data_IF_542794842691
#
_entry.id   IF_542794842691
#
_cell.length_a   1.000
_cell.length_b   1.000
_cell.length_c   1.000
_cell.angle_alpha   90.00
_cell.angle_beta   90.00
_cell.angle_gamma   90.00
#
_symmetry.space_group_name_H-M   'P 1'
#
loop_
_entity.id
_entity.type
_entity.pdbx_description
1 polymer ?
#
# COMPACT_ATOMS: atom_id res chain seq x y z
N UNK A 1 25.44 -6.37 38.89
CA UNK A 1 26.36 -5.69 37.75
C UNK A 1 28.02 -5.27 37.93
N UNK A 2 28.55 -6.35 37.37
CA UNK A 2 30.36 -6.16 37.33
C UNK A 2 30.41 -5.11 36.81
N UNK A 3 31.87 -4.69 37.47
CA UNK A 3 32.66 -3.43 36.31
C UNK A 3 32.29 -3.44 35.29
N UNK A 4 32.95 -4.52 34.39
CA UNK A 4 32.50 -4.83 33.42
C UNK A 4 31.35 -4.54 32.37
N UNK A 5 30.62 -5.18 33.09
CA UNK A 5 29.14 -4.82 32.10
C UNK A 5 28.67 -3.34 32.23
N UNK A 6 29.16 -2.57 33.61
CA UNK A 6 28.61 -0.98 33.83
C UNK A 6 29.26 -0.54 32.45
N UNK A 7 30.99 -0.54 32.07
CA UNK A 7 31.48 -0.24 31.04
C UNK A 7 30.74 -0.12 29.27
N UNK A 8 30.40 -1.62 29.57
CA UNK A 8 29.73 -2.15 28.43
C UNK A 8 28.64 -1.75 28.00
N UNK A 9 28.02 -1.13 29.04
CA UNK A 9 26.55 -0.57 28.89
C UNK A 9 26.55 0.45 28.60
N UNK A 10 27.35 1.36 29.16
CA UNK A 10 28.07 2.83 28.82
C UNK A 10 28.19 2.95 27.62
N UNK A 11 29.50 1.93 27.03
CA UNK A 11 29.72 2.31 25.78
C UNK A 11 29.08 2.00 24.83
N UNK A 12 27.72 1.01 25.31
CA UNK A 12 26.36 0.36 24.05
C UNK A 12 25.60 2.06 24.06
N UNK A 13 25.59 2.47 24.73
CA UNK A 13 24.21 3.68 25.18
C UNK A 13 25.39 4.65 24.63
N UNK A 14 26.64 4.83 24.88
CA UNK A 14 27.54 5.79 23.62
C UNK A 14 26.81 5.76 22.27
N UNK A 15 27.16 4.92 21.60
CA UNK A 15 27.29 4.78 20.72
C UNK A 15 25.66 4.46 20.13
N UNK A 16 24.64 4.25 20.88
CA UNK A 16 23.31 3.99 20.76
C UNK A 16 22.92 5.78 20.66
N UNK A 17 23.75 6.48 21.30
CA UNK A 17 22.96 7.97 22.08
C UNK A 17 22.51 8.64 20.91
N UNK A 18 23.13 8.85 19.81
CA UNK A 18 23.05 9.58 18.59
C UNK A 18 21.67 9.38 17.92
N UNK A 19 21.71 7.91 17.76
CA UNK A 19 20.22 7.27 17.50
C UNK A 19 18.99 8.36 18.82
N UNK A 20 19.39 7.32 19.62
CA UNK A 20 18.30 7.87 21.08
C UNK A 20 17.75 8.99 20.76
N UNK A 21 18.68 10.10 20.73
CA UNK A 21 18.73 11.52 20.63
C UNK A 21 17.59 12.07 19.54
N UNK A 22 17.88 11.40 18.22
CA UNK A 22 17.37 11.26 17.26
C UNK A 22 15.82 10.82 17.62
N UNK A 23 15.45 10.38 17.81
CA UNK A 23 14.27 9.23 18.33
C UNK A 23 13.63 9.83 18.53
N UNK A 24 14.18 10.24 19.90
CA UNK A 24 13.27 11.44 21.31
C UNK A 24 12.47 12.83 20.47
N UNK A 25 13.97 13.35 19.73
CA UNK A 25 13.76 14.84 19.61
C UNK A 25 12.60 14.80 18.30
N UNK A 26 12.74 14.08 16.98
CA UNK A 26 12.21 13.79 15.52
C UNK A 26 10.67 12.98 16.19
N UNK A 27 11.01 12.00 16.56
CA UNK A 27 9.82 11.17 16.39
C UNK A 27 8.99 10.64 17.59
N UNK A 28 9.44 11.02 18.84
CA UNK A 28 8.48 10.45 20.15
C UNK A 28 8.35 12.03 20.37
N UNK A 29 8.72 13.01 20.36
CA UNK A 29 8.43 14.31 21.10
C UNK A 29 6.73 14.88 19.78
N UNK A 30 7.65 14.66 18.60
CA UNK A 30 5.86 15.39 17.61
C UNK A 30 4.60 14.53 17.61
N UNK A 31 5.19 12.73 17.96
CA UNK A 31 4.02 12.22 18.15
C UNK A 31 3.27 12.14 19.49
N UNK A 32 3.57 12.83 20.93
CA UNK A 32 3.15 13.01 21.92
C UNK A 32 2.83 14.22 21.77
N UNK A 33 3.32 15.23 20.76
CA UNK A 33 2.57 16.49 20.51
C UNK A 33 1.09 16.53 19.99
N UNK A 34 1.68 15.94 18.88
CA UNK A 34 0.19 15.25 17.94
C UNK A 34 -0.57 14.61 19.17
N UNK A 35 -0.67 14.10 19.74
CA UNK A 35 -1.62 13.64 20.89
C UNK A 35 -2.02 14.24 21.56
N UNK A 36 -1.15 15.18 21.78
CA UNK A 36 -1.85 16.10 22.97
C UNK A 36 -2.64 17.54 21.75
N UNK A 37 -2.33 17.77 20.53
CA UNK A 37 -2.89 18.53 19.69
C UNK A 37 -4.32 18.17 19.36
N UNK A 38 -4.56 16.54 19.43
CA UNK A 38 -5.93 15.71 19.05
C UNK A 38 -6.73 16.00 20.13
N UNK A 39 -6.22 16.71 20.99
CA UNK A 39 -7.72 17.12 22.07
C UNK A 39 -7.80 18.63 21.84
N UNK A 40 -7.41 19.25 21.59
CA UNK A 40 -7.24 20.72 21.12
C UNK A 40 -7.67 21.10 19.36
N UNK A 41 -8.65 22.37 19.42
CA UNK A 41 -8.38 22.72 18.35
C UNK A 41 -7.33 23.35 17.69
N UNK A 42 -6.72 23.12 16.84
CA UNK A 42 -5.76 23.64 16.64
C UNK A 42 -5.14 24.03 14.96
N UNK A 43 -4.59 24.95 14.79
CA UNK A 43 -4.87 25.33 12.79
C UNK A 43 -3.35 25.82 12.86
N UNK A 44 -2.49 25.38 13.79
CA UNK A 44 -0.84 25.62 13.53
C UNK A 44 -0.44 27.29 13.44
N UNK A 45 -1.72 27.65 13.20
CA UNK A 45 -1.42 29.68 13.26
C UNK A 45 -1.16 29.93 14.93
N UNK A 46 -2.78 30.07 15.40
CA UNK A 46 -3.24 30.37 16.67
C UNK A 46 -3.06 29.54 18.01
N UNK A 47 -2.67 29.73 19.00
CA UNK A 47 -2.56 29.05 20.19
C UNK A 47 -3.66 27.76 20.25
N UNK A 48 -3.13 26.60 20.67
CA UNK A 48 -3.80 25.51 20.50
C UNK A 48 -5.11 25.14 21.67
N UNK A 49 -6.43 24.81 21.61
CA UNK A 49 -7.29 25.53 22.71
C UNK A 49 -7.91 24.48 22.84
N UNK A 50 -8.26 23.99 24.39
CA UNK A 50 -7.84 22.54 24.59
C UNK A 50 -9.77 22.22 24.14
N UNK A 51 -10.33 21.50 23.36
CA UNK A 51 -11.60 21.09 23.14
C UNK A 51 -12.46 19.58 23.93
N UNK A 52 -11.12 19.04 24.57
CA UNK A 52 -11.46 17.63 25.14
C UNK A 52 -11.56 16.97 23.82
N UNK A 53 -12.66 15.91 24.05
CA UNK A 53 -13.15 14.89 22.89
C UNK A 53 -13.73 15.66 21.81
N UNK A 54 -13.74 16.59 21.71
CA UNK A 54 -14.70 17.24 20.76
C UNK A 54 -14.49 16.91 19.06
N UNK A 55 -13.18 16.40 18.65
CA UNK A 55 -12.47 16.00 17.74
C UNK A 55 -12.61 14.74 17.05
N UNK A 56 -12.44 13.62 18.30
CA UNK A 56 -12.77 12.28 18.26
C UNK A 56 -14.91 12.08 17.90
N UNK A 57 -15.75 13.07 18.63
CA UNK A 57 -16.96 13.14 18.40
C UNK A 57 -17.30 13.68 16.83
N UNK A 58 -16.43 14.62 15.91
CA UNK A 58 -16.70 15.10 14.65
C UNK A 58 -15.93 14.21 13.85
N UNK A 59 -15.06 13.13 14.24
CA UNK A 59 -14.62 12.34 13.39
C UNK A 59 -15.46 10.85 13.36
N UNK A 60 -16.17 10.78 13.90
CA UNK A 60 -17.32 9.60 14.57
C UNK A 60 -18.18 9.71 13.11
N UNK A 61 -18.80 11.20 13.49
CA UNK A 61 -19.67 12.03 12.64
C UNK A 61 -19.35 11.95 10.49
N UNK A 62 -17.78 11.97 10.44
CA UNK A 62 -17.73 12.08 9.09
C UNK A 62 -17.76 11.14 8.16
N UNK A 63 -18.52 11.12 7.45
CA UNK A 63 -18.62 10.08 6.01
C UNK A 63 -17.81 10.01 5.47
N UNK A 64 -16.34 11.00 5.60
CA UNK A 64 -15.27 10.26 4.70
C UNK A 64 -14.36 9.72 5.48
N UNK A 65 -14.19 9.94 6.98
CA UNK A 65 -13.72 9.11 7.42
C UNK A 65 -14.60 7.38 7.64
N UNK A 66 -15.34 7.02 7.89
CA UNK A 66 -16.42 5.90 7.58
C UNK A 66 -15.65 5.07 6.09
N UNK A 67 -15.80 6.01 4.86
CA UNK A 67 -15.49 5.78 3.40
C UNK A 67 -14.27 5.46 3.24
N UNK A 68 -12.91 6.16 4.20
CA UNK A 68 -11.65 5.71 3.86
C UNK A 68 -11.61 4.43 5.33
N UNK A 69 -12.50 4.46 6.14
CA UNK A 69 -11.89 3.19 6.30
C UNK A 69 -12.32 1.88 6.00
N UNK A 70 -13.24 2.17 5.48
CA UNK A 70 -14.31 1.12 4.28
C UNK A 70 -13.16 0.73 2.88
N UNK A 71 -12.64 1.17 2.64
CA UNK A 71 -11.75 1.72 1.46
C UNK A 71 -10.35 0.88 1.83
N UNK A 72 -9.84 0.92 3.16
CA UNK A 72 -8.63 1.01 3.60
C UNK A 72 -8.80 -1.14 4.08
N UNK A 73 -9.56 -1.18 4.76
CA UNK A 73 -10.20 -2.12 4.99
C UNK A 73 -10.37 -3.73 3.73
N UNK A 74 -11.05 -2.95 2.94
CA UNK A 74 -11.60 -3.62 1.62
C UNK A 74 -10.09 -3.54 0.83
N UNK A 75 -9.04 -2.68 0.45
CA UNK A 75 -8.33 -3.04 0.05
C UNK A 75 -7.11 -4.02 1.02
N UNK A 76 -7.10 -3.54 1.95
CA UNK A 76 -6.27 -4.46 3.06
C UNK A 76 -6.49 -6.14 2.89
N UNK A 77 -7.81 -6.48 2.69
CA UNK A 77 -8.32 -7.38 2.91
C UNK A 77 -8.25 -8.30 1.39
N UNK A 78 -8.47 -7.52 0.50
CA UNK A 78 -8.36 -7.83 -0.58
C UNK A 78 -6.91 -8.14 -1.76
N UNK A 79 -5.70 -7.38 -1.14
CA UNK A 79 -4.69 -7.60 -1.67
C UNK A 79 -3.94 -8.18 -0.43
N UNK A 80 -3.78 -8.39 0.65
CA UNK A 80 -2.90 -9.10 1.47
C UNK A 80 -2.71 -10.52 1.66
N UNK A 81 -4.19 -11.00 1.86
CA UNK A 81 -3.99 -12.61 1.50
C UNK A 81 -3.82 -12.68 0.45
N UNK A 82 -4.14 -12.53 -0.50
CA UNK A 82 -3.89 -12.78 -2.12
C UNK A 82 -2.63 -12.50 -2.45
N UNK A 83 -1.59 -11.54 -2.28
CA UNK A 83 -0.88 -11.49 -2.68
C UNK A 83 0.34 -12.29 -1.74
N UNK A 84 0.08 -12.93 -0.36
CA UNK A 84 0.95 -13.49 0.45
C UNK A 84 0.55 -14.91 -0.65
N UNK A 85 -0.59 -15.17 -0.78
CA UNK A 85 -0.78 -16.90 -1.56
C UNK A 85 -0.29 -16.73 -2.76
N UNK A 86 0.08 -15.44 -3.63
CA UNK A 86 0.87 -15.39 -4.84
C UNK A 86 2.34 -15.36 -4.37
N UNK A 87 2.57 -15.00 -3.55
CA UNK A 87 4.26 -15.31 -3.37
C UNK A 87 4.84 -16.50 -2.79
N UNK A 88 3.93 -16.92 -1.95
CA UNK A 88 3.99 -18.72 -1.34
C UNK A 88 4.22 -19.16 -2.87
N UNK A 89 2.75 -19.01 -3.78
CA UNK A 89 2.74 -19.99 -4.92
C UNK A 89 4.12 -19.81 -5.79
N UNK A 90 4.16 -18.46 -6.06
CA UNK A 90 5.40 -18.00 -6.67
C UNK A 90 7.04 -18.58 -6.64
N UNK A 91 7.01 -18.43 -4.83
CA UNK A 91 7.95 -18.97 -4.16
C UNK A 91 8.48 -20.45 -4.90
N UNK A 92 7.47 -21.34 -4.57
CA UNK A 92 7.37 -23.02 -4.53
C UNK A 92 7.67 -23.06 -6.21
N UNK A 93 7.18 -22.38 -6.97
CA UNK A 93 7.50 -22.47 -8.30
C UNK A 93 8.63 -22.91 -8.75
N UNK A 94 9.32 -21.10 -8.09
CA UNK A 94 10.84 -20.88 -8.67
C UNK A 94 11.75 -21.71 -8.42
N UNK A 95 11.74 -22.24 -6.97
CA UNK A 95 12.38 -23.50 -6.07
C UNK A 95 12.20 -24.29 -7.18
N UNK A 96 11.52 -24.76 -7.83
CA UNK A 96 11.83 -25.93 -8.63
C UNK A 96 13.04 -26.00 -9.68
N UNK A 97 13.57 -27.25 -9.78
CA UNK A 97 14.45 -27.51 -10.60
C UNK A 97 14.61 -27.49 -12.28
N UNK A 98 13.89 -26.76 -12.40
CA UNK A 98 13.40 -27.11 -13.89
C UNK A 98 14.03 -26.30 -15.06
N UNK A 99 14.51 -26.80 -16.26
CA UNK A 99 15.08 -26.23 -17.39
C UNK A 99 14.53 -24.83 -17.47
N UNK A 100 15.23 -24.28 -17.41
CA UNK A 100 14.92 -22.49 -18.35
C UNK A 100 14.66 -21.86 -16.62
N UNK A 101 14.67 -22.12 -15.61
CA UNK A 101 14.27 -21.14 -14.30
C UNK A 101 14.58 -19.82 -14.47
N UNK A 102 16.37 -19.99 -14.99
CA UNK A 102 16.93 -18.46 -15.14
C UNK A 102 15.98 -17.47 -15.64
N UNK A 103 15.46 -17.75 -16.72
CA UNK A 103 14.56 -17.10 -17.46
C UNK A 103 13.28 -16.80 -17.07
N UNK A 104 12.54 -17.65 -16.14
CA UNK A 104 11.52 -17.57 -14.99
C UNK A 104 11.47 -16.39 -14.71
N UNK A 105 12.75 -16.20 -13.35
CA UNK A 105 13.03 -15.53 -12.27
C UNK A 105 13.60 -14.16 -13.10
N UNK A 106 14.04 -14.04 -13.84
CA UNK A 106 14.27 -12.92 -14.99
C UNK A 106 12.92 -12.32 -15.24
N UNK A 107 11.88 -13.06 -15.53
CA UNK A 107 10.84 -12.49 -16.45
C UNK A 107 9.85 -11.98 -14.70
N UNK A 108 9.59 -12.30 -13.64
CA UNK A 108 9.20 -11.80 -12.45
C UNK A 108 9.85 -11.02 -11.66
N UNK A 109 11.28 -10.73 -12.13
CA UNK A 109 12.09 -10.00 -11.31
C UNK A 109 11.65 -8.53 -12.30
N UNK A 110 11.61 -8.67 -13.47
CA UNK A 110 11.57 -7.11 -14.10
C UNK A 110 10.64 -6.47 -13.76
N UNK A 111 9.45 -6.47 -13.58
CA UNK A 111 8.31 -5.55 -12.84
C UNK A 111 9.14 -4.57 -12.00
N UNK A 112 10.20 -4.79 -10.96
CA UNK A 112 10.46 -4.85 -9.93
C UNK A 112 11.54 -3.37 -10.47
N UNK A 113 12.09 -3.68 -11.68
CA UNK A 113 13.18 -2.91 -12.09
C UNK A 113 12.23 -1.65 -12.81
N UNK A 114 11.36 -1.68 -13.48
CA UNK A 114 10.72 -0.59 -13.62
C UNK A 114 10.58 0.73 -12.69
N UNK A 115 11.08 1.66 -13.49
CA UNK A 115 10.41 2.97 -12.47
C UNK A 115 9.21 3.37 -11.91
N UNK A 116 8.91 3.25 -11.16
CA UNK A 116 7.22 3.72 -10.24
C UNK A 116 6.12 4.47 -11.10
N UNK A 117 6.95 5.58 -11.87
CA UNK A 117 6.26 6.31 -12.67
C UNK A 117 5.87 6.16 -13.72
N UNK A 118 6.94 5.21 -14.67
CA UNK A 118 6.49 4.64 -15.85
C UNK A 118 5.09 3.28 -15.37
N UNK A 119 5.54 2.72 -14.78
CA UNK A 119 4.30 1.83 -14.49
C UNK A 119 3.22 2.17 -14.18
N UNK A 120 2.86 3.31 -13.70
CA UNK A 120 1.62 4.17 -13.46
C UNK A 120 1.21 4.61 -14.23
N UNK A 121 2.29 5.21 -15.50
CA UNK A 121 1.21 5.57 -16.91
C UNK A 121 0.95 4.39 -17.80
N UNK A 122 2.05 3.30 -17.38
CA UNK A 122 1.14 2.04 -18.31
C UNK A 122 0.04 1.61 -17.85
N UNK A 123 -0.48 1.74 -16.43
CA UNK A 123 -1.44 0.75 -16.09
C UNK A 123 -2.76 2.19 -15.97
N UNK A 124 -2.38 3.40 -16.14
CA UNK A 124 -3.42 4.27 -16.70
C UNK A 124 -3.87 4.16 -18.26
N UNK A 125 -2.56 3.43 -19.11
CA UNK A 125 -3.15 3.00 -20.10
C UNK A 125 -4.04 1.67 -20.07
N UNK A 126 -3.94 0.82 -19.45
CA UNK A 126 -4.38 -0.43 -19.30
C UNK A 126 -5.66 -0.62 -19.43
N UNK A 127 -6.20 0.52 -18.52
CA UNK A 127 -7.16 0.39 -17.55
C UNK A 127 -8.09 1.83 -18.23
N UNK A 128 -7.49 2.40 -19.45
CA UNK A 128 -8.37 3.42 -20.07
C UNK A 128 -9.73 2.94 -20.37
N UNK A 129 -10.41 3.73 -20.72
CA UNK A 129 -12.29 3.49 -19.87
C UNK A 129 -12.37 2.67 -21.96
N UNK A 130 -12.29 3.74 -22.73
CA UNK A 130 -12.35 3.98 -24.16
C UNK A 130 -11.38 3.55 -24.84
N UNK A 131 -10.07 3.29 -24.65
CA UNK A 131 -8.75 2.82 -25.64
C UNK A 131 -7.75 1.60 -24.61
N UNK A 132 -7.92 1.30 -23.90
CA UNK A 132 -7.12 0.72 -22.92
C UNK A 132 -7.39 -0.57 -23.05
N UNK A 133 -6.02 -1.51 -22.75
CA UNK A 133 -5.44 -2.79 -22.99
C UNK A 133 -6.96 -3.80 -22.82
N UNK A 134 -7.26 -3.63 -21.55
CA UNK A 134 -8.20 -4.29 -20.64
C UNK A 134 -9.95 -4.46 -21.32
N UNK A 135 -10.36 -3.38 -21.85
CA UNK A 135 -11.17 -3.14 -22.41
C UNK A 135 -11.35 -3.59 -23.97
N UNK A 136 -10.38 -3.11 -24.53
CA UNK A 136 -9.88 -3.84 -26.15
C UNK A 136 -10.07 -4.98 -25.68
N UNK A 137 -9.40 -6.15 -24.79
CA UNK A 137 -9.54 -7.42 -24.79
C UNK A 137 -10.56 -7.89 -24.13
N UNK A 138 -11.51 -7.72 -23.29
CA UNK A 138 -13.11 -7.83 -23.19
C UNK A 138 -14.32 -7.95 -24.41
N UNK A 139 -13.87 -6.74 -25.11
CA UNK A 139 -14.74 -6.31 -26.33
C UNK A 139 -14.60 -7.76 -27.49
N UNK A 140 -12.71 -8.25 -27.95
CA UNK A 140 -12.69 -9.18 -28.86
C UNK A 140 -13.49 -10.52 -27.46
N UNK A 141 -13.09 -10.75 -26.85
CA UNK A 141 -13.86 -11.83 -26.57
C UNK A 141 -15.71 -11.92 -26.32
N UNK A 142 -16.26 -10.68 -26.26
CA UNK A 142 -17.61 -10.57 -26.61
C UNK A 142 -18.06 -10.04 -25.41
N UNK A 143 -17.20 -9.83 -24.11
CA UNK A 143 -18.11 -9.73 -22.65
C UNK A 143 -18.77 -8.49 -22.90
N UNK A 144 -18.68 -7.25 -24.02
CA UNK A 144 -18.99 -6.12 -23.79
C UNK A 144 -20.82 -6.85 -24.36
N UNK A 145 -20.82 -7.84 -25.29
CA UNK A 145 -22.37 -8.12 -25.92
C UNK A 145 -22.97 -8.66 -24.73
N UNK A 146 -22.19 -9.30 -23.94
CA UNK A 146 -23.25 -9.83 -22.59
C UNK A 146 -23.72 -8.74 -21.34
N UNK A 147 -22.23 -8.07 -21.41
CA UNK A 147 -23.00 -6.94 -20.02
C UNK A 147 -23.96 -5.95 -21.01
N UNK A 148 -24.27 -5.80 -22.42
CA UNK A 148 -24.86 -4.58 -23.11
C UNK A 148 -26.33 -5.27 -22.18
N UNK A 149 -26.24 -6.88 -23.04
CA UNK A 149 -27.57 -7.32 -22.89
C UNK A 149 -28.39 -7.70 -21.12
N UNK A 150 -27.25 -7.09 -20.39
CA UNK A 150 -28.04 -6.79 -19.03
C UNK A 150 -27.99 -5.58 -18.31
N UNK A 151 -27.57 -5.15 -19.66
CA UNK A 151 -27.61 -3.25 -19.25
C UNK A 151 -26.89 -2.46 -18.34
N UNK A 152 -25.60 -3.18 -18.50
CA UNK A 152 -24.22 -2.58 -18.04
C UNK A 152 -23.28 -2.04 -19.14
N UNK A 153 -22.72 -1.70 -18.62
CA UNK A 153 -21.45 -1.35 -20.05
C UNK A 153 -20.02 -1.28 -19.32
N UNK A 154 -18.83 -1.56 -20.34
CA UNK A 154 -17.54 -1.91 -20.12
C UNK A 154 -17.38 -0.96 -18.91
N UNK A 155 -16.52 -1.70 -18.18
CA UNK A 155 -16.07 -0.92 -16.86
C UNK A 155 -15.17 0.12 -16.78
N UNK A 156 -15.37 1.55 -15.80
CA UNK A 156 -14.44 2.56 -16.21
C UNK A 156 -13.63 2.22 -14.92
N UNK A 157 -12.42 1.24 -15.60
CA UNK A 157 -11.41 0.98 -14.15
C UNK A 157 -11.46 1.72 -12.99
N UNK A 158 -10.66 3.01 -13.32
CA UNK A 158 -10.27 4.26 -11.84
C UNK A 158 -11.05 5.50 -11.99
N UNK A 159 -12.50 5.24 -12.97
CA UNK A 159 -13.45 6.42 -12.17
C UNK A 159 -14.56 5.93 -11.85
N UNK A 160 -14.69 4.49 -11.73
CA UNK A 160 -16.05 4.36 -11.04
C UNK A 160 -15.70 3.89 -10.07
N UNK A 161 -16.08 3.82 -8.96
CA UNK A 161 -16.86 3.68 -7.42
C UNK A 161 -16.31 1.87 -7.05
N UNK A 162 -17.25 1.51 -7.94
CA UNK A 162 -17.17 -0.09 -7.78
C UNK A 162 -16.15 -1.20 -8.46
N UNK A 163 -15.35 0.25 -9.41
CA UNK A 163 -14.10 -0.91 -10.11
C UNK A 163 -13.21 -0.10 -9.52
N UNK A 164 -12.68 0.74 -8.89
CA UNK A 164 -11.33 1.61 -8.53
C UNK A 164 -10.99 1.32 -7.75
N UNK A 165 -11.33 0.19 -6.65
CA UNK A 165 -10.64 -0.58 -5.77
C UNK A 165 -10.06 -1.90 -6.05
N UNK A 166 -10.87 -2.52 -6.61
CA UNK A 166 -10.51 -3.77 -7.64
C UNK A 166 -9.24 -3.42 -8.25
N UNK A 167 -9.45 -2.31 -8.97
CA UNK A 167 -8.28 -2.07 -9.83
C UNK A 167 -6.68 -1.52 -9.31
N UNK A 168 -6.95 -1.07 -8.63
CA UNK A 168 -5.73 -0.71 -7.42
C UNK A 168 -5.59 -2.50 -7.04
N UNK A 169 -6.48 -2.84 -6.63
CA UNK A 169 -5.98 -4.60 -6.19
C UNK A 169 -4.59 -5.38 -7.17
N UNK A 170 -5.57 -5.04 -7.97
CA UNK A 170 -5.14 -5.69 -9.65
C UNK A 170 -3.51 -5.09 -9.80
N UNK A 171 -3.56 -3.93 -9.94
CA UNK A 171 -2.11 -3.45 -10.14
C UNK A 171 -0.95 -3.66 -8.77
N UNK A 172 -1.22 -3.98 -7.93
CA UNK A 172 -0.42 -4.72 -6.65
C UNK A 172 0.01 -6.03 -6.73
N UNK A 173 -0.38 -6.99 -7.58
CA UNK A 173 0.36 -7.96 -7.88
C UNK A 173 1.30 -8.31 -9.25
N UNK A 174 1.24 -6.58 -9.81
CA UNK A 174 2.19 -7.12 -11.16
C UNK A 174 3.42 -6.84 -10.10
N UNK A 175 4.12 -6.56 -9.13
CA UNK A 175 5.24 -6.79 -8.58
C UNK A 175 5.43 -7.74 -7.46
N UNK A 176 4.96 -8.67 -7.65
CA UNK A 176 4.75 -9.72 -6.92
C UNK A 176 6.40 -10.43 -6.84
N UNK A 177 6.60 -10.77 -7.91
CA UNK A 177 7.89 -11.28 -7.83
C UNK A 177 9.12 -10.79 -7.71
N UNK A 178 9.42 -9.48 -7.30
CA UNK A 178 10.24 -9.00 -7.32
C UNK A 178 10.98 -9.31 -5.52
N UNK A 179 9.94 -9.32 -4.29
CA UNK A 179 10.87 -9.93 -3.14
C UNK A 179 11.05 -11.46 -2.86
N UNK A 180 10.48 -12.03 -3.78
CA UNK A 180 10.81 -13.47 -3.97
C UNK A 180 11.83 -14.18 -4.71
N UNK A 181 12.02 -13.70 -5.54
CA UNK A 181 13.30 -14.02 -6.33
C UNK A 181 14.50 -13.47 -5.75
N UNK A 182 14.43 -12.01 -4.96
CA UNK A 182 16.11 -11.81 -4.15
C UNK A 182 16.17 -13.07 -3.34
N UNK A 183 15.22 -13.76 -2.58
CA UNK A 183 15.62 -14.61 -0.78
C UNK A 183 15.72 -16.06 -2.07
#
# INVERSE_FOLDING_TARGET
MTKTERRDLRNGLMFASPYIVGFLAFTLYPFAASVYYSFCSFNAIDPPIWTGLSNYRQMLSDGYLHTSLYNTFYYTIGSVPIGIALRILLAVFLDQKLRGMATYRTIFFLPTIVPVVATSVLWLWVFNAESGLLNGILRQIGIETILAKLGYGLPNWLSDENWSMPSLILMRFWGVGGAVVIF
#
